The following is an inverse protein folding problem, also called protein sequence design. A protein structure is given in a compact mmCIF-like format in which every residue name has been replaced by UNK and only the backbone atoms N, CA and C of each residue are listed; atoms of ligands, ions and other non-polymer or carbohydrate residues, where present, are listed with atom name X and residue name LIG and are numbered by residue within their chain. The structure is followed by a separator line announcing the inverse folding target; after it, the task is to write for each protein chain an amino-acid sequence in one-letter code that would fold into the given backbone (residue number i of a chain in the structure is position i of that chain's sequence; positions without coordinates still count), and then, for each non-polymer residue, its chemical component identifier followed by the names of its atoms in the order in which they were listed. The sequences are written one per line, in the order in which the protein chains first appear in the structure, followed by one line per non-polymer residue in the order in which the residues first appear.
data_IF_048414579331
#
_entry.id   IF_048414579331
#
_cell.length_a   1.000
_cell.length_b   1.000
_cell.length_c   1.000
_cell.angle_alpha   90.00
_cell.angle_beta   90.00
_cell.angle_gamma   90.00
#
_symmetry.space_group_name_H-M   'P 1'
#
loop_
_entity.id
_entity.type
_entity.pdbx_description
1 polymer ?
#
# COMPACT_ATOMS: atom_id res chain seq x y z
N UNK A 1 24.02 -16.08 -53.06
CA UNK A 1 24.13 -16.28 -51.89
C UNK A 1 23.28 -15.61 -50.60
N UNK A 2 23.11 -16.34 -49.66
CA UNK A 2 22.69 -15.63 -48.27
C UNK A 2 23.40 -14.75 -47.70
N UNK A 3 22.33 -13.47 -47.33
CA UNK A 3 22.23 -13.11 -45.99
C UNK A 3 20.93 -12.30 -45.55
N UNK A 4 20.13 -13.28 -44.75
CA UNK A 4 19.33 -13.21 -43.57
C UNK A 4 19.91 -12.85 -42.65
N UNK A 5 19.67 -11.20 -42.12
CA UNK A 5 20.56 -10.65 -40.73
C UNK A 5 18.82 -10.47 -39.82
N UNK A 6 18.74 -11.84 -39.26
CA UNK A 6 17.83 -11.73 -37.71
C UNK A 6 18.38 -10.95 -36.87
N UNK A 7 17.96 -9.45 -36.83
CA UNK A 7 18.00 -8.82 -35.26
C UNK A 7 17.39 -8.85 -34.93
N UNK A 8 18.41 -9.59 -33.33
CA UNK A 8 16.96 -10.52 -32.51
C UNK A 8 17.01 -9.00 -31.13
N UNK A 9 15.62 -9.65 -31.00
CA UNK A 9 15.12 -9.49 -29.71
C UNK A 9 15.56 -9.75 -28.54
N UNK A 10 16.17 -8.28 -28.09
CA UNK A 10 16.68 -8.03 -26.61
C UNK A 10 15.74 -7.43 -25.71
N UNK A 11 14.59 -8.43 -25.38
CA UNK A 11 13.71 -8.15 -24.33
C UNK A 11 14.53 -8.60 -22.96
N UNK A 12 14.71 -7.24 -22.50
CA UNK A 12 15.54 -7.05 -21.16
C UNK A 12 14.18 -7.35 -20.17
N UNK A 13 13.54 -8.76 -19.80
CA UNK A 13 12.57 -9.01 -18.71
C UNK A 13 13.43 -8.74 -17.70
N UNK A 14 12.93 -6.99 -17.35
CA UNK A 14 13.24 -6.71 -15.58
C UNK A 14 12.73 -7.52 -14.73
N UNK A 15 12.67 -9.32 -14.55
CA UNK A 15 11.96 -9.44 -13.40
C UNK A 15 12.24 -8.73 -12.22
N UNK A 16 11.08 -7.32 -11.95
CA UNK A 16 11.10 -6.79 -11.04
C UNK A 16 10.22 -7.85 -9.99
N UNK A 17 11.24 -8.53 -9.07
CA UNK A 17 10.94 -9.36 -7.54
C UNK A 17 9.71 -8.27 -7.34
N UNK A 18 8.66 -8.41 -7.60
CA UNK A 18 7.74 -7.33 -6.90
C UNK A 18 7.24 -8.08 -5.49
N UNK A 19 7.83 -7.34 -4.59
CA UNK A 19 7.67 -7.92 -2.79
C UNK A 19 5.74 -7.53 -3.05
N UNK A 20 5.60 -8.79 -2.60
CA UNK A 20 4.07 -8.74 -2.40
C UNK A 20 4.07 -7.99 -0.81
N UNK A 21 4.02 -6.50 -0.78
CA UNK A 21 2.60 -5.82 -0.03
C UNK A 21 1.49 -6.98 0.14
N UNK A 22 1.15 -7.39 1.56
CA UNK A 22 -0.35 -7.64 1.63
C UNK A 22 -1.09 -6.57 2.03
N UNK A 23 -2.53 -6.78 1.49
CA UNK A 23 -3.55 -5.74 1.78
C UNK A 23 -4.22 -6.48 3.01
N UNK A 24 -4.58 -5.81 3.62
CA UNK A 24 -5.92 -6.47 4.58
C UNK A 24 -7.17 -5.81 4.84
N UNK A 25 -7.89 -5.90 4.24
CA UNK A 25 -9.47 -4.93 4.43
C UNK A 25 -9.46 -5.12 5.56
N UNK A 26 -9.77 -3.55 6.81
CA UNK A 26 -10.03 -3.63 8.39
C UNK A 26 -11.48 -3.44 7.82
N UNK A 27 -12.61 -3.24 9.49
CA UNK A 27 -13.51 -2.78 9.59
C UNK A 27 -14.12 -1.47 9.25
N UNK A 28 -14.66 -1.04 8.40
CA UNK A 28 -14.82 0.39 7.92
C UNK A 28 -15.10 1.39 9.21
N UNK A 29 -15.14 2.64 9.04
CA UNK A 29 -15.08 3.69 9.80
C UNK A 29 -16.05 4.41 9.69
N UNK A 30 -17.53 5.30 10.40
CA UNK A 30 -18.42 5.59 10.23
C UNK A 30 -18.20 7.01 10.85
N UNK A 31 -18.19 8.35 10.73
CA UNK A 31 -18.15 9.57 11.11
C UNK A 31 -19.30 10.41 10.61
N UNK A 32 -20.17 10.60 11.29
CA UNK A 32 -21.34 11.57 11.18
C UNK A 32 -21.93 10.91 9.83
N UNK A 33 -22.24 9.91 9.87
CA UNK A 33 -22.87 9.41 8.36
C UNK A 33 -22.46 8.98 6.90
N UNK A 34 -20.76 9.15 7.30
CA UNK A 34 -20.15 8.96 6.11
C UNK A 34 -19.22 8.05 6.07
N UNK A 35 -18.80 6.84 5.63
CA UNK A 35 -18.11 5.87 6.04
C UNK A 35 -17.05 5.76 5.04
N UNK A 36 -15.64 5.60 5.96
CA UNK A 36 -14.40 5.35 5.47
C UNK A 36 -13.74 4.04 5.43
N UNK A 37 -13.30 3.68 4.29
CA UNK A 37 -12.90 2.45 4.07
C UNK A 37 -11.52 2.54 4.83
N UNK A 38 -10.87 1.49 5.22
CA UNK A 38 -9.98 1.29 6.40
C UNK A 38 -8.81 -0.01 6.23
N UNK A 39 -7.85 -0.15 5.78
CA UNK A 39 -7.11 -0.89 5.33
C UNK A 39 -5.59 -1.14 6.16
N UNK A 40 -4.95 -2.43 6.66
CA UNK A 40 -3.79 -3.06 6.40
C UNK A 40 -2.97 -3.26 5.56
N UNK A 41 -1.79 -2.33 5.31
CA UNK A 41 -0.17 -3.02 4.16
C UNK A 41 0.20 -3.64 5.84
N UNK A 42 0.43 -4.89 4.84
CA UNK A 42 1.70 -5.51 5.60
C UNK A 42 2.77 -6.01 4.42
N UNK A 43 4.18 -5.67 5.44
CA UNK A 43 5.33 -5.95 4.52
C UNK A 43 6.31 -6.64 5.08
N UNK A 44 6.68 -7.75 4.29
CA UNK A 44 7.63 -8.40 5.31
C UNK A 44 9.10 -8.16 5.02
N UNK A 45 9.91 -7.76 5.66
CA UNK A 45 11.08 -7.14 5.44
C UNK A 45 12.33 -8.25 5.20
N UNK A 46 11.87 -9.59 4.91
CA UNK A 46 12.64 -11.00 4.84
C UNK A 46 12.88 -10.63 3.07
N UNK A 47 13.68 -10.80 2.57
CA UNK A 47 14.09 -10.13 1.66
C UNK A 47 14.60 -11.99 0.54
N UNK A 48 14.42 -12.82 1.32
CA UNK A 48 15.00 -14.19 0.99
C UNK A 48 12.97 -15.03 0.51
N UNK A 49 12.31 -14.14 0.94
CA UNK A 49 10.94 -15.12 0.42
C UNK A 49 11.18 -16.38 1.64
N UNK A 50 11.44 -16.26 2.50
CA UNK A 50 11.38 -16.90 3.84
C UNK A 50 9.67 -17.10 4.16
N UNK A 51 8.90 -15.92 4.46
CA UNK A 51 7.70 -15.81 4.47
C UNK A 51 6.82 -15.69 2.96
N UNK A 52 6.63 -16.93 2.62
CA UNK A 52 5.38 -16.45 1.81
C UNK A 52 4.46 -15.56 2.00
N UNK A 53 3.87 -15.31 2.61
CA UNK A 53 2.65 -14.61 3.19
C UNK A 53 2.88 -14.09 4.43
N UNK A 54 3.40 -12.48 4.24
CA UNK A 54 3.53 -11.38 5.01
C UNK A 54 2.94 -11.65 6.30
N UNK A 55 2.08 -11.80 6.81
CA UNK A 55 0.79 -11.45 8.34
C UNK A 55 1.58 -12.89 8.70
N UNK A 56 2.49 -14.47 7.98
CA UNK A 56 2.68 -15.33 9.02
C UNK A 56 4.90 -14.93 9.13
N UNK A 57 5.16 -13.47 8.67
CA UNK A 57 6.15 -13.01 9.26
C UNK A 57 6.35 -12.22 10.55
N UNK A 58 7.09 -12.88 11.52
CA UNK A 58 7.04 -12.11 13.50
C UNK A 58 7.20 -10.72 13.27
N UNK A 59 8.09 -10.34 12.17
CA UNK A 59 9.07 -9.01 11.70
C UNK A 59 8.01 -8.19 10.53
N UNK A 60 7.20 -8.57 10.35
CA UNK A 60 6.54 -7.66 9.42
C UNK A 60 6.02 -6.48 9.50
N UNK A 61 6.65 -5.42 9.22
CA UNK A 61 6.21 -3.81 9.25
C UNK A 61 4.27 -3.86 8.85
N UNK A 62 3.68 -2.86 9.68
CA UNK A 62 2.35 -2.62 9.43
C UNK A 62 2.17 -1.72 9.48
N UNK A 63 1.37 -0.76 8.55
CA UNK A 63 0.92 0.66 8.08
C UNK A 63 -0.78 0.67 7.91
N UNK A 64 -1.29 1.24 8.63
CA UNK A 64 -2.95 1.21 8.75
C UNK A 64 -2.99 2.50 7.98
N UNK A 65 -3.93 2.54 6.61
CA UNK A 65 -4.58 3.49 6.28
C UNK A 65 -5.74 4.02 6.19
N UNK A 66 -6.53 4.96 6.28
CA UNK A 66 -7.79 5.13 5.91
C UNK A 66 -7.98 5.97 4.08
N UNK A 67 -8.98 5.47 3.39
CA UNK A 67 -9.27 6.19 2.54
C UNK A 67 -10.49 8.05 2.52
N UNK A 68 -9.45 8.47 2.39
CA UNK A 68 -10.77 9.91 2.68
C UNK A 68 -11.87 10.16 1.46
N UNK A 69 -10.64 10.36 0.20
CA UNK A 69 -10.97 10.49 -0.97
C UNK A 69 -10.13 9.36 -2.06
N UNK A 70 -11.17 9.37 -3.31
CA UNK A 70 -10.47 8.87 -4.36
C UNK A 70 -8.59 9.16 -4.66
N UNK A 71 -8.17 8.29 -4.15
CA UNK A 71 -6.68 8.39 -4.47
C UNK A 71 -5.80 9.24 -3.42
N UNK A 72 -6.74 9.66 -2.56
CA UNK A 72 -6.13 10.08 -1.14
C UNK A 72 -6.04 9.32 -0.33
N UNK A 73 -5.29 9.22 0.79
CA UNK A 73 -4.87 8.00 2.28
C UNK A 73 -4.27 8.81 2.90
N UNK A 74 -4.97 8.73 4.50
CA UNK A 74 -4.44 9.17 5.83
C UNK A 74 -3.65 8.16 6.51
N UNK A 75 -2.59 7.72 6.19
CA UNK A 75 -1.51 7.62 7.06
C UNK A 75 -2.47 7.12 8.66
N UNK A 76 -2.61 6.30 8.97
CA UNK A 76 -3.25 6.36 10.58
C UNK A 76 -2.44 5.78 11.72
N UNK A 77 -0.99 5.00 11.03
CA UNK A 77 0.03 4.40 12.22
C UNK A 77 -0.16 3.26 12.15
N UNK A 78 0.47 2.53 13.07
CA UNK A 78 0.08 0.60 13.22
C UNK A 78 -0.90 0.39 12.96
N UNK A 79 -1.54 0.66 13.69
CA UNK A 79 -3.09 0.70 14.28
C UNK A 79 -4.36 1.25 13.64
N UNK A 80 -5.37 0.88 13.95
CA UNK A 80 -6.42 1.61 13.64
C UNK A 80 -6.90 2.66 14.37
N UNK A 81 -6.60 2.61 15.55
CA UNK A 81 -7.05 3.65 16.60
C UNK A 81 -6.94 4.95 16.65
N UNK A 82 -6.28 5.24 16.02
CA UNK A 82 -5.74 6.61 15.49
C UNK A 82 -6.85 7.15 14.58
N UNK A 83 -7.42 6.34 13.68
CA UNK A 83 -7.74 6.48 11.73
C UNK A 83 -8.82 7.46 12.12
N UNK A 84 -9.93 7.40 13.08
CA UNK A 84 -11.21 8.22 13.24
C UNK A 84 -10.64 9.82 13.74
N UNK A 85 -9.75 9.74 14.52
CA UNK A 85 -9.43 11.14 15.13
C UNK A 85 -9.19 11.97 13.96
N UNK A 86 -8.08 11.33 13.11
CA UNK A 86 -7.24 11.98 11.93
C UNK A 86 -8.08 12.15 10.77
N UNK A 87 -9.17 11.18 10.48
CA UNK A 87 -10.15 11.38 9.55
C UNK A 87 -11.14 12.65 10.12
N UNK A 88 -11.14 12.91 11.29
CA UNK A 88 -12.31 13.94 11.67
C UNK A 88 -11.26 15.64 11.61
N UNK A 89 -9.76 15.19 11.73
CA UNK A 89 -9.13 16.93 11.58
C UNK A 89 -8.90 17.21 10.18
N UNK A 90 -8.82 15.80 9.50
CA UNK A 90 -8.75 15.97 7.98
C UNK A 90 -10.16 16.47 7.61
N UNK A 91 -11.31 16.21 8.27
CA UNK A 91 -12.51 16.95 7.57
C UNK A 91 -12.77 18.49 8.04
N UNK A 92 -11.74 18.77 9.15
CA UNK A 92 -11.89 20.29 9.51
C UNK A 92 -11.10 21.07 9.33
N UNK A 93 -10.17 20.97 7.82
CA UNK A 93 -9.07 21.23 7.29
C UNK A 93 -7.95 21.37 8.00
N UNK A 94 -7.59 20.55 9.27
CA UNK A 94 -5.91 20.60 9.85
C UNK A 94 -5.21 19.65 9.49
N UNK A 95 -5.91 19.04 8.33
CA UNK A 95 -4.25 18.00 7.95
C UNK A 95 -4.48 18.50 6.72
N UNK A 96 -3.63 18.90 5.77
CA UNK A 96 -3.14 18.76 4.52
C UNK A 96 -2.09 17.10 3.87
N UNK A 97 -2.98 16.66 3.26
CA UNK A 97 -2.19 15.57 2.56
C UNK A 97 -2.02 15.98 1.25
N UNK A 98 -0.70 15.82 1.32
CA UNK A 98 0.49 16.16 -0.04
C UNK A 98 -0.32 14.81 -0.82
N UNK A 99 -0.99 15.18 -1.96
CA UNK A 99 -1.52 14.54 -3.08
C UNK A 99 -0.26 14.00 -3.65
N UNK A 100 -0.43 12.46 -3.49
CA UNK A 100 0.20 11.29 -4.11
C UNK A 100 1.50 10.89 -3.83
N UNK A 101 1.71 10.91 -2.28
CA UNK A 101 2.87 9.98 -1.47
C UNK A 101 3.01 9.18 -1.33
N UNK A 102 2.34 7.91 -1.90
CA UNK A 102 2.63 6.93 -0.84
C UNK A 102 4.01 6.73 -1.45
N UNK A 103 4.83 5.96 -0.68
CA UNK A 103 6.03 5.42 -0.63
C UNK A 103 5.47 4.27 -1.96
N UNK A 104 6.22 4.18 -2.77
CA UNK A 104 6.71 3.02 -4.24
C UNK A 104 8.02 2.34 -3.46
#
# INVERSE_FOLDING_TARGET
MRLSILTGTALLAACSVLRPYQHVDLPPINIGGTEYAVFMRVESPSSDMTYADALADPNARRAVYAVVDPGRLIYCGETAAPCESLIRRYRAGDVSLSEGGGPM
#
